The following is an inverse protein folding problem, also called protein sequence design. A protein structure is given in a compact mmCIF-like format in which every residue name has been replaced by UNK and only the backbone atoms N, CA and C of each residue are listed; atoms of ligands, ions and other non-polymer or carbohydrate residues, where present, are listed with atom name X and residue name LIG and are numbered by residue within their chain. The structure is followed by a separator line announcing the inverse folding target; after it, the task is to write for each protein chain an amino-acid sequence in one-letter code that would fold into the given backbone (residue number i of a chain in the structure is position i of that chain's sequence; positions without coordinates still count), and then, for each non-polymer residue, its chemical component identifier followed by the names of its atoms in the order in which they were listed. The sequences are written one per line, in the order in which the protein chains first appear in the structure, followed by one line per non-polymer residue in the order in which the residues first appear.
data_IF_169226970116
#
_entry.id   IF_169226970116
#
_cell.length_a   1.000
_cell.length_b   1.000
_cell.length_c   1.000
_cell.angle_alpha   90.00
_cell.angle_beta   90.00
_cell.angle_gamma   90.00
#
_symmetry.space_group_name_H-M   'P 1'
#
loop_
_entity.id
_entity.type
_entity.pdbx_description
1 polymer ?
#
# COMPACT_ATOMS: atom_id res chain seq x y z
N UNK A 1 -4.27 77.46 20.18
CA UNK A 1 -5.68 76.40 19.87
C UNK A 1 -5.05 74.93 19.87
N UNK A 2 -4.63 74.15 20.66
CA UNK A 2 -4.20 73.13 20.19
C UNK A 2 -5.32 71.77 20.36
N UNK A 3 -5.76 71.42 19.73
CA UNK A 3 -6.76 69.84 19.90
C UNK A 3 -6.22 68.84 19.84
N UNK A 4 -5.95 68.72 21.44
CA UNK A 4 -5.73 66.97 21.76
C UNK A 4 -6.35 66.51 20.75
N UNK A 5 -6.72 65.30 20.10
CA UNK A 5 -6.77 64.13 19.83
C UNK A 5 -6.49 63.02 20.80
N UNK A 6 -7.47 62.43 22.05
CA UNK A 6 -7.27 61.55 22.56
C UNK A 6 -7.69 60.49 21.63
N UNK A 7 -6.70 59.92 21.28
CA UNK A 7 -6.64 58.50 20.37
C UNK A 7 -7.19 56.86 21.77
N UNK A 8 -8.24 57.28 22.18
CA UNK A 8 -9.15 56.12 22.60
C UNK A 8 -8.77 54.50 22.32
N UNK A 9 -7.53 53.77 22.84
CA UNK A 9 -7.46 53.08 22.56
C UNK A 9 -8.41 51.76 22.89
N UNK A 10 -9.41 51.08 22.56
CA UNK A 10 -10.40 50.28 22.94
C UNK A 10 -8.98 48.91 22.91
N UNK A 11 -8.81 48.27 24.05
CA UNK A 11 -8.27 47.15 24.26
C UNK A 11 -9.42 45.85 23.63
N UNK A 12 -8.44 45.56 23.13
CA UNK A 12 -9.06 44.04 22.17
C UNK A 12 -9.31 42.85 23.53
N UNK A 13 -10.82 42.44 23.52
CA UNK A 13 -11.05 41.76 24.76
C UNK A 13 -10.22 40.46 24.06
N UNK A 14 -9.48 39.99 25.30
CA UNK A 14 -9.00 38.23 25.27
C UNK A 14 -10.01 37.38 24.79
N UNK A 15 -9.81 37.17 23.36
CA UNK A 15 -9.94 35.69 23.13
C UNK A 15 -10.63 34.18 23.91
N UNK A 16 -11.58 33.64 24.85
CA UNK A 16 -12.15 33.10 25.41
C UNK A 16 -12.12 31.68 24.68
N UNK A 17 -11.08 30.98 24.42
CA UNK A 17 -11.44 29.87 23.56
C UNK A 17 -12.59 28.65 24.89
N UNK A 18 -13.67 28.48 23.84
CA UNK A 18 -14.81 27.32 24.31
C UNK A 18 -14.39 26.14 23.89
N UNK A 19 -14.47 25.22 22.64
CA UNK A 19 -14.19 24.28 22.15
C UNK A 19 -13.40 23.99 20.74
N UNK A 20 -12.97 22.65 20.45
CA UNK A 20 -11.76 22.50 19.37
C UNK A 20 -12.80 21.23 18.68
N UNK A 21 -13.18 21.11 17.46
CA UNK A 21 -13.40 20.17 16.84
C UNK A 21 -12.52 19.93 15.44
N UNK A 22 -12.20 18.37 15.40
CA UNK A 22 -11.59 17.77 14.55
C UNK A 22 -12.66 17.89 13.03
N UNK A 23 -12.31 17.90 11.46
CA UNK A 23 -12.77 18.03 10.37
C UNK A 23 -11.81 17.44 9.43
N UNK A 24 -12.59 15.73 9.66
CA UNK A 24 -11.63 14.99 8.26
C UNK A 24 -12.36 14.02 7.70
N UNK A 25 -11.34 12.69 6.91
CA UNK A 25 -12.33 11.89 6.53
C UNK A 25 -12.59 10.79 7.81
N UNK A 26 -13.67 10.15 7.87
CA UNK A 26 -14.20 9.00 8.76
C UNK A 26 -13.67 7.84 8.86
N UNK A 27 -13.01 7.70 7.61
CA UNK A 27 -12.16 6.02 7.37
C UNK A 27 -11.17 6.56 6.29
N UNK A 28 -9.91 5.79 6.42
CA UNK A 28 -8.69 5.66 5.68
C UNK A 28 -8.25 4.35 5.39
N UNK A 29 -8.02 4.01 4.03
CA UNK A 29 -7.27 2.87 3.80
C UNK A 29 -6.09 2.84 4.31
N UNK A 30 -5.82 1.07 4.86
CA UNK A 30 -4.82 0.72 6.08
C UNK A 30 -3.79 1.09 4.59
N UNK A 31 -2.60 1.85 5.47
CA UNK A 31 -1.29 2.30 4.64
C UNK A 31 -1.40 3.42 4.08
N UNK A 32 -2.78 3.77 3.77
CA UNK A 32 -2.89 5.06 3.67
C UNK A 32 -2.65 6.41 4.40
N UNK A 33 -2.84 7.81 3.88
CA UNK A 33 -3.06 8.78 4.93
C UNK A 33 -3.78 9.45 4.69
N UNK A 34 -4.48 10.30 5.19
CA UNK A 34 -5.57 11.28 5.32
C UNK A 34 -4.93 12.73 5.99
N UNK A 35 -5.62 14.21 5.85
CA UNK A 35 -5.62 15.11 6.40
C UNK A 35 -6.92 15.55 6.96
N UNK A 36 -6.62 16.32 8.44
CA UNK A 36 -7.76 16.50 9.33
C UNK A 36 -7.15 17.92 9.28
N UNK A 37 -8.26 18.76 9.95
CA UNK A 37 -8.47 20.11 10.40
C UNK A 37 -8.61 20.27 12.15
N UNK A 38 -8.15 21.07 12.67
CA UNK A 38 -8.39 21.14 13.93
C UNK A 38 -9.01 22.89 14.23
N UNK A 39 -10.60 22.79 14.55
CA UNK A 39 -11.20 24.40 14.46
C UNK A 39 -11.62 24.62 16.16
N UNK A 40 -10.80 26.06 16.48
CA UNK A 40 -10.87 26.59 17.71
C UNK A 40 -12.20 27.46 17.79
N UNK A 41 -12.83 27.11 18.44
CA UNK A 41 -14.29 27.95 18.54
C UNK A 41 -13.85 29.02 20.14
N UNK A 42 -14.73 30.09 19.75
CA UNK A 42 -14.52 31.29 21.00
C UNK A 42 -16.09 31.47 21.54
N UNK A 43 -15.99 32.07 22.61
CA UNK A 43 -17.02 32.29 22.97
C UNK A 43 -18.10 33.84 22.68
N UNK A 44 -16.96 34.31 21.59
CA UNK A 44 -17.31 35.86 21.00
C UNK A 44 -18.27 34.91 19.89
N UNK A 45 -18.35 33.83 19.01
CA UNK A 45 -18.58 33.42 18.05
C UNK A 45 -17.51 33.40 16.60
N UNK A 46 -16.54 33.66 17.30
CA UNK A 46 -15.37 33.33 15.80
C UNK A 46 -15.01 31.96 16.47
N UNK A 47 -14.66 31.53 14.78
CA UNK A 47 -14.08 30.26 14.54
C UNK A 47 -12.10 30.31 14.32
N UNK A 48 -11.27 30.06 14.55
CA UNK A 48 -9.93 29.72 13.86
C UNK A 48 -9.55 28.12 13.46
N UNK A 49 -8.67 28.29 11.99
CA UNK A 49 -7.86 27.03 12.01
C UNK A 49 -7.14 27.29 12.60
N UNK A 50 -6.71 25.83 14.05
CA UNK A 50 -5.71 25.98 14.73
C UNK A 50 -4.70 24.35 14.45
N UNK A 51 -4.95 23.93 13.52
CA UNK A 51 -4.46 22.35 12.90
C UNK A 51 -3.14 22.57 12.97
N UNK A 52 -2.44 23.53 12.47
CA UNK A 52 -0.75 23.80 12.93
C UNK A 52 -0.44 24.02 14.39
N UNK A 53 -0.96 24.54 15.51
CA UNK A 53 -0.88 24.93 16.41
C UNK A 53 -1.42 23.81 17.86
N UNK A 54 -2.57 23.02 17.06
CA UNK A 54 -3.30 21.58 17.38
C UNK A 54 -1.61 20.27 18.44
N UNK A 55 -1.85 20.34 19.56
CA UNK A 55 -0.90 18.67 19.71
C UNK A 55 -2.27 17.80 19.05
N UNK A 56 -1.34 16.41 18.47
CA UNK A 56 -1.92 15.79 17.91
C UNK A 56 -2.19 14.47 18.11
N UNK A 57 -2.24 13.38 18.59
CA UNK A 57 -2.22 11.92 19.09
C UNK A 57 -3.05 11.16 18.83
N UNK A 58 -3.08 9.73 18.70
CA UNK A 58 -4.38 8.79 18.12
C UNK A 58 -3.83 7.38 19.76
N UNK A 59 -5.07 7.26 19.73
CA UNK A 59 -5.14 5.98 21.18
C UNK A 59 -4.33 5.08 20.87
N UNK A 60 -4.50 4.54 19.76
CA UNK A 60 -3.33 3.25 19.72
C UNK A 60 -2.20 3.28 18.59
N UNK A 61 -1.26 3.84 18.92
CA UNK A 61 -0.06 3.93 17.54
C UNK A 61 0.58 3.09 16.73
N UNK A 62 0.29 1.42 17.69
CA UNK A 62 0.35 0.57 16.41
C UNK A 62 -0.67 0.71 15.12
N UNK A 63 -1.44 1.21 15.10
CA UNK A 63 -2.29 1.44 13.84
C UNK A 63 -2.17 2.71 12.94
N UNK A 64 -1.62 3.33 13.55
CA UNK A 64 -0.88 4.98 12.99
C UNK A 64 -0.09 6.01 13.34
N UNK A 65 0.09 6.95 12.61
CA UNK A 65 0.68 8.09 13.29
C UNK A 65 0.09 9.80 12.87
N UNK A 66 0.55 10.80 13.40
CA UNK A 66 0.49 11.48 12.91
C UNK A 66 2.05 12.24 12.30
N UNK A 67 2.29 12.50 10.97
CA UNK A 67 4.01 12.42 10.20
C UNK A 67 4.15 14.44 10.19
N UNK A 68 2.55 14.90 10.24
CA UNK A 68 2.90 16.43 11.15
C UNK A 68 1.14 16.85 11.24
N UNK A 69 1.27 17.79 12.34
CA UNK A 69 0.55 18.20 12.64
C UNK A 69 -0.77 18.45 11.52
N UNK A 70 -2.26 17.50 11.83
CA UNK A 70 -3.10 17.29 10.63
C UNK A 70 -3.34 16.70 9.68
N UNK A 71 -1.83 15.65 9.42
CA UNK A 71 -1.84 14.78 8.78
C UNK A 71 -1.13 13.27 9.38
N UNK A 72 -2.49 12.63 9.34
CA UNK A 72 -2.24 10.99 10.00
C UNK A 72 -2.04 9.63 8.68
N UNK A 73 -1.04 8.94 9.46
CA UNK A 73 -0.44 8.06 8.13
C UNK A 73 -1.42 6.25 9.27
N UNK A 74 -2.21 6.45 8.41
CA UNK A 74 -2.84 4.33 9.64
C UNK A 74 -1.45 3.79 8.73
N UNK A 75 -1.38 2.56 9.63
CA UNK A 75 -0.55 1.59 9.88
C UNK A 75 -1.59 0.48 8.79
N UNK A 76 -1.02 -0.85 8.96
CA UNK A 76 -1.42 -1.80 8.36
C UNK A 76 -2.09 -2.86 9.20
N UNK A 77 -3.58 -2.87 8.69
CA UNK A 77 -4.51 -3.90 10.16
C UNK A 77 -4.61 -5.23 9.11
N UNK A 78 -5.19 -6.22 10.30
CA UNK A 78 -5.50 -7.56 9.88
C UNK A 78 -6.89 -7.70 9.70
N UNK A 79 -7.84 -6.42 10.16
CA UNK A 79 -9.05 -6.79 9.95
C UNK A 79 -9.21 -4.96 10.07
N UNK A 80 -11.05 -4.51 9.82
CA UNK A 80 -10.95 -3.10 10.00
C UNK A 80 -10.64 -2.58 11.32
N UNK A 81 -10.21 -1.72 11.81
CA UNK A 81 -9.81 -1.22 13.16
C UNK A 81 -10.20 0.12 13.45
N UNK A 82 -11.50 0.52 14.36
CA UNK A 82 -11.45 1.61 14.98
C UNK A 82 -10.29 1.96 15.99
N UNK A 83 -10.09 3.56 15.22
CA UNK A 83 -8.74 4.28 16.22
C UNK A 83 -9.50 5.54 16.21
N UNK A 84 -9.35 6.14 17.21
CA UNK A 84 -9.78 7.97 18.16
C UNK A 84 -8.56 8.75 17.76
N UNK A 85 -8.93 9.59 17.05
CA UNK A 85 -7.74 10.75 16.82
C UNK A 85 -8.14 11.49 18.25
N UNK A 86 -6.90 12.18 18.94
CA UNK A 86 -7.14 13.49 19.60
C UNK A 86 -6.46 14.54 19.52
N UNK A 87 -7.02 15.94 18.97
CA UNK A 87 -6.45 17.07 18.76
C UNK A 87 -7.01 17.88 20.20
N UNK A 88 -5.77 18.60 20.86
CA UNK A 88 -5.69 19.57 21.87
C UNK A 88 -5.00 20.73 21.68
N UNK A 89 -5.97 21.43 21.74
CA UNK A 89 -5.63 23.37 21.93
C UNK A 89 -5.67 23.58 22.65
N UNK A 90 -4.79 24.70 23.45
CA UNK A 90 -4.59 25.57 24.41
C UNK A 90 -4.25 27.20 23.88
N UNK A 91 -5.21 28.05 24.86
CA UNK A 91 -5.04 29.76 24.58
C UNK A 91 -5.37 30.20 26.17
N UNK A 92 -5.22 31.28 26.00
CA UNK A 92 -4.92 32.20 27.54
C UNK A 92 -5.03 30.78 28.99
N UNK A 93 -4.33 30.20 28.48
CA UNK A 93 -4.60 29.18 29.78
C UNK A 93 -5.97 28.47 29.85
N UNK A 94 -6.40 27.92 29.01
CA UNK A 94 -7.66 26.84 28.46
C UNK A 94 -7.31 26.52 27.34
N UNK A 95 -7.35 24.58 28.01
CA UNK A 95 -6.92 23.98 26.86
C UNK A 95 -8.72 23.40 26.59
N UNK A 96 -8.48 22.63 25.58
CA UNK A 96 -9.45 22.09 24.96
C UNK A 96 -9.32 21.25 23.90
N UNK A 97 -9.62 19.76 24.14
CA UNK A 97 -9.35 18.90 23.27
C UNK A 97 -11.23 18.28 22.48
N UNK A 98 -10.79 17.49 21.22
CA UNK A 98 -11.71 16.72 20.56
C UNK A 98 -11.37 15.59 20.15
N UNK A 99 -11.99 14.38 20.01
CA UNK A 99 -12.10 12.88 19.78
C UNK A 99 -12.55 12.56 18.45
N UNK A 100 -11.66 12.15 17.79
CA UNK A 100 -12.81 11.61 16.72
C UNK A 100 -12.22 10.32 15.69
N UNK A 101 -13.23 9.47 16.12
CA UNK A 101 -13.21 8.44 15.70
C UNK A 101 -13.09 8.29 14.10
N UNK A 102 -11.82 7.59 13.66
CA UNK A 102 -11.53 6.75 12.23
C UNK A 102 -11.85 5.60 12.10
N UNK A 103 -12.09 4.70 10.99
CA UNK A 103 -11.82 3.66 10.79
C UNK A 103 -10.96 3.34 9.63
N UNK A 104 -9.90 2.56 10.59
CA UNK A 104 -8.58 2.26 9.78
C UNK A 104 -9.66 1.27 8.38
N UNK A 105 -9.96 1.04 7.66
CA UNK A 105 -9.99 0.32 6.48
C UNK A 105 -8.74 -0.71 6.08
N UNK A 106 -8.75 -2.58 6.34
CA UNK A 106 -8.85 -3.51 5.94
C UNK A 106 -8.54 -3.44 4.25
N UNK A 107 -7.57 -3.89 3.44
CA UNK A 107 -8.14 -4.16 2.14
C UNK A 107 -8.89 -5.41 2.71
N UNK A 108 -9.56 -6.08 1.45
CA UNK A 108 -10.51 -7.11 1.78
C UNK A 108 -9.54 -8.57 1.13
N UNK A 109 -9.25 -9.44 1.78
CA UNK A 109 -8.34 -10.41 1.42
C UNK A 109 -8.86 -11.57 0.32
N UNK A 110 -7.89 -11.24 -0.62
CA UNK A 110 -7.76 -11.43 -2.13
C UNK A 110 -7.43 -12.86 -2.21
N UNK A 111 -6.19 -13.31 -1.55
CA UNK A 111 -5.52 -14.28 -1.94
C UNK A 111 -4.76 -14.97 -0.53
N UNK A 112 -4.51 -15.87 -0.19
CA UNK A 112 -3.91 -16.28 1.05
C UNK A 112 -3.55 -17.80 0.68
N UNK A 113 -2.31 -17.54 0.89
CA UNK A 113 -1.25 -18.84 0.28
C UNK A 113 -0.38 -19.33 1.49
N UNK A 114 -1.38 -19.96 2.67
CA UNK A 114 -0.97 -20.69 3.72
C UNK A 114 -0.46 -19.81 4.62
N UNK A 115 -0.97 -19.05 5.08
CA UNK A 115 -0.17 -17.80 6.32
C UNK A 115 -0.32 -18.41 7.45
N UNK A 116 -0.38 -19.54 8.01
CA UNK A 116 -0.78 -20.46 9.19
C UNK A 116 0.00 -21.43 9.63
N UNK A 117 1.12 -21.59 8.41
CA UNK A 117 1.63 -22.85 9.46
C UNK A 117 2.94 -23.10 9.54
N UNK A 118 4.22 -22.78 10.01
CA UNK A 118 5.26 -22.39 10.16
C UNK A 118 6.23 -24.05 10.10
N UNK A 119 6.37 -24.50 8.92
CA UNK A 119 7.01 -25.02 8.24
C UNK A 119 8.68 -25.15 8.50
N UNK A 120 8.87 -23.88 8.62
CA UNK A 120 10.12 -22.63 7.79
C UNK A 120 10.89 -23.48 6.90
N UNK A 121 10.45 -23.52 5.54
CA UNK A 121 11.23 -23.64 4.87
C UNK A 121 11.18 -22.04 4.29
N UNK A 122 12.06 -21.72 3.11
CA UNK A 122 12.45 -20.49 2.70
C UNK A 122 13.27 -20.62 1.29
N UNK A 123 12.83 -19.73 0.61
CA UNK A 123 13.29 -19.55 -0.96
C UNK A 123 14.14 -17.67 -0.79
N UNK A 124 15.28 -18.33 -1.12
CA UNK A 124 16.52 -16.58 -0.38
C UNK A 124 15.67 -15.59 -1.50
N UNK A 125 15.50 -14.51 -0.85
CA UNK A 125 15.37 -13.33 -1.37
C UNK A 125 16.71 -12.74 -1.97
N UNK A 126 16.34 -12.18 -3.49
CA UNK A 126 17.31 -11.99 -3.99
C UNK A 126 18.34 -10.56 -3.02
N UNK A 127 19.16 -9.92 -3.51
CA UNK A 127 20.59 -9.65 -2.81
C UNK A 127 20.40 -9.70 -1.03
N UNK A 128 22.07 -10.03 -0.40
CA UNK A 128 22.92 -9.42 -1.63
C UNK A 128 23.93 -10.90 -2.04
N UNK A 129 23.75 -12.25 -1.25
CA UNK A 129 24.00 -13.46 -1.60
C UNK A 129 23.51 -13.80 -2.85
N UNK A 130 22.38 -13.54 -3.17
CA UNK A 130 21.73 -14.12 -4.08
C UNK A 130 21.36 -13.11 -5.13
N UNK A 131 22.32 -12.31 -6.44
CA UNK A 131 21.43 -11.03 -6.48
C UNK A 131 20.77 -10.97 -7.96
N UNK A 132 20.68 -12.41 -8.40
CA UNK A 132 20.01 -12.68 -9.85
C UNK A 132 18.48 -13.42 -9.71
N UNK A 133 18.24 -13.43 -8.28
CA UNK A 133 17.34 -15.13 -7.94
C UNK A 133 16.00 -14.33 -7.84
N UNK A 134 15.53 -15.03 -8.83
CA UNK A 134 13.83 -14.76 -8.41
C UNK A 134 12.62 -15.79 -7.71
N UNK A 135 11.52 -15.67 -6.85
CA UNK A 135 10.91 -16.67 -6.42
C UNK A 135 9.86 -16.31 -6.77
N UNK A 136 8.44 -16.87 -7.45
CA UNK A 136 7.52 -16.77 -8.18
C UNK A 136 6.23 -17.61 -7.24
N UNK A 137 5.11 -17.59 -6.97
CA UNK A 137 3.88 -18.53 -7.07
C UNK A 137 2.44 -17.80 -7.84
N UNK A 138 1.90 -19.08 -8.11
CA UNK A 138 0.48 -18.94 -8.52
C UNK A 138 -0.29 -18.55 -8.18
N UNK A 139 -1.47 -17.71 -8.45
CA UNK A 139 -2.70 -17.13 -8.30
C UNK A 139 -3.37 -17.36 -9.34
N UNK A 140 -4.69 -17.83 -8.82
CA UNK A 140 -5.96 -17.76 -9.94
C UNK A 140 -6.85 -16.11 -8.63
N UNK A 141 -7.00 -15.33 -10.19
CA UNK A 141 -7.70 -14.36 -10.13
C UNK A 141 -9.47 -14.78 -10.64
N UNK A 142 -10.14 -14.53 -9.89
CA UNK A 142 -11.86 -14.79 -10.24
C UNK A 142 -12.45 -13.74 -11.57
N UNK A 143 -13.14 -13.99 -12.32
CA UNK A 143 -14.30 -13.60 -13.16
C UNK A 143 -14.61 -12.37 -12.76
N UNK A 144 -14.73 -11.46 -11.50
CA UNK A 144 -14.44 -10.60 -11.01
C UNK A 144 -13.61 -9.65 -11.33
N UNK A 145 -12.19 -10.06 -11.84
CA UNK A 145 -11.22 -9.47 -11.49
C UNK A 145 -10.99 -8.97 -10.06
N UNK A 146 -9.52 -8.49 -10.09
CA UNK A 146 -8.94 -7.69 -8.52
C UNK A 146 -8.06 -6.47 -8.75
N UNK A 147 -8.73 -5.38 -7.82
CA UNK A 147 -7.50 -4.63 -8.06
C UNK A 147 -6.37 -4.80 -6.54
N UNK A 148 -5.41 -4.70 -7.12
CA UNK A 148 -4.68 -5.56 -5.71
C UNK A 148 -3.81 -4.39 -5.40
N UNK A 149 -3.70 -3.83 -3.83
CA UNK A 149 -4.11 -3.06 -3.29
C UNK A 149 -2.41 -2.94 -2.47
N UNK A 150 -2.54 -3.77 -2.07
CA UNK A 150 -1.15 -4.33 -0.94
C UNK A 150 -0.80 -5.85 -1.26
N UNK A 151 0.32 -6.58 -0.58
CA UNK A 151 0.71 -7.61 -0.45
C UNK A 151 1.89 -7.82 0.72
N UNK A 152 1.06 -8.65 1.74
CA UNK A 152 2.12 -9.33 2.56
C UNK A 152 2.71 -10.13 2.72
N UNK A 153 3.73 -10.64 2.85
CA UNK A 153 4.68 -11.97 3.33
C UNK A 153 5.48 -11.93 4.31
N UNK A 154 5.65 -13.11 4.19
CA UNK A 154 6.95 -13.68 5.64
C UNK A 154 8.18 -13.97 5.39
N UNK A 155 9.18 -13.27 6.02
CA UNK A 155 10.49 -13.29 5.56
C UNK A 155 11.57 -13.40 6.70
N UNK A 156 12.17 -14.53 7.05
CA UNK A 156 13.21 -15.15 8.01
C UNK A 156 14.70 -14.57 7.72
N UNK A 157 15.50 -14.29 8.12
CA UNK A 157 16.72 -13.19 8.02
C UNK A 157 17.34 -13.32 8.53
N UNK A 158 18.95 -14.22 7.65
CA UNK A 158 20.32 -14.19 8.64
C UNK A 158 20.99 -13.01 9.12
N UNK A 159 21.93 -13.46 10.28
CA UNK A 159 22.75 -12.67 10.59
C UNK A 159 23.31 -11.82 9.44
N UNK A 160 23.30 -10.58 9.77
CA UNK A 160 23.80 -9.30 9.11
C UNK A 160 23.58 -9.09 7.98
N UNK A 161 22.54 -9.57 7.61
CA UNK A 161 21.52 -9.10 6.79
C UNK A 161 20.73 -7.68 6.41
N UNK A 162 20.67 -6.88 5.64
CA UNK A 162 20.34 -6.04 5.94
C UNK A 162 18.86 -5.42 4.97
N UNK A 163 18.24 -4.87 5.24
CA UNK A 163 16.67 -4.85 4.25
C UNK A 163 16.72 -4.45 3.19
N UNK A 164 17.16 -2.78 3.16
CA UNK A 164 17.29 -1.84 2.23
C UNK A 164 16.28 -0.96 1.89
N UNK A 165 14.75 -1.49 2.55
CA UNK A 165 13.36 -0.81 2.73
C UNK A 165 12.70 -0.81 1.15
N UNK A 166 13.11 -1.37 0.48
CA UNK A 166 12.59 -1.49 -0.92
C UNK A 166 11.97 -2.71 -0.79
N UNK A 167 11.00 -3.18 -1.54
CA UNK A 167 10.36 -4.50 -2.11
C UNK A 167 10.10 -4.21 -3.54
N UNK A 168 10.43 -5.07 -4.85
CA UNK A 168 10.22 -5.68 -5.92
C UNK A 168 9.23 -6.62 -5.70
N UNK A 169 7.79 -6.34 -6.19
CA UNK A 169 6.58 -7.14 -6.72
C UNK A 169 6.66 -6.72 -8.31
N UNK A 170 6.82 -8.11 -8.82
CA UNK A 170 6.85 -8.77 -10.11
C UNK A 170 5.74 -9.57 -10.42
N UNK A 171 5.15 -9.40 -11.65
CA UNK A 171 4.09 -10.42 -12.37
C UNK A 171 4.65 -11.11 -13.42
N UNK A 172 4.13 -11.97 -14.02
CA UNK A 172 4.50 -12.69 -14.91
C UNK A 172 2.68 -13.28 -15.53
N UNK A 173 2.72 -13.79 -16.87
CA UNK A 173 1.80 -14.25 -17.15
C UNK A 173 1.50 -16.11 -16.50
N UNK A 174 0.82 -16.98 -16.71
CA UNK A 174 0.69 -18.34 -17.04
C UNK A 174 1.29 -18.80 -18.07
N UNK A 175 2.53 -19.87 -17.83
CA UNK A 175 2.72 -20.70 -19.09
C UNK A 175 2.66 -22.23 -18.57
N UNK A 176 1.23 -22.56 -18.24
CA UNK A 176 0.53 -23.44 -18.10
C UNK A 176 1.47 -23.95 -16.72
N UNK A 177 2.45 -24.27 -16.13
CA UNK A 177 2.93 -24.52 -14.95
C UNK A 177 4.57 -24.08 -14.68
N UNK A 178 4.64 -23.09 -15.40
CA UNK A 178 5.56 -22.17 -14.71
C UNK A 178 5.39 -20.43 -15.19
N UNK A 179 5.89 -19.54 -14.80
CA UNK A 179 5.99 -18.10 -15.15
C UNK A 179 6.53 -17.89 -16.50
N UNK A 180 5.39 -17.20 -17.53
CA UNK A 180 5.91 -16.84 -18.70
C UNK A 180 6.39 -15.32 -18.63
N UNK A 181 5.57 -14.89 -19.28
CA UNK A 181 6.15 -13.35 -20.14
C UNK A 181 5.77 -12.64 -18.88
N UNK A 182 7.17 -11.80 -18.94
CA UNK A 182 6.82 -10.68 -17.15
C UNK A 182 6.15 -10.00 -17.87
N UNK A 183 5.01 -9.07 -17.24
CA UNK A 183 3.65 -8.19 -17.37
C UNK A 183 4.51 -6.86 -16.58
N UNK A 184 4.97 -7.11 -15.25
CA UNK A 184 5.78 -5.87 -14.61
C UNK A 184 6.66 -6.11 -13.78
N UNK A 185 7.11 -4.96 -13.30
CA UNK A 185 8.21 -4.86 -12.10
C UNK A 185 7.70 -3.43 -11.55
N UNK A 186 7.53 -3.57 -10.14
CA UNK A 186 6.87 -2.45 -9.42
C UNK A 186 8.07 -2.63 -7.78
N UNK A 187 8.51 -1.71 -8.03
CA UNK A 187 9.26 -0.94 -6.40
C UNK A 187 8.52 -0.08 -5.72
N UNK A 188 8.70 -0.32 -4.56
CA UNK A 188 7.95 0.37 -3.43
C UNK A 188 8.21 -0.18 -2.17
N UNK A 189 8.19 1.00 -1.12
CA UNK A 189 8.50 0.92 0.40
C UNK A 189 7.62 -0.14 0.85
N UNK A 190 8.22 -0.66 1.89
CA UNK A 190 7.65 -1.46 2.98
C UNK A 190 7.75 -1.68 4.34
N UNK A 191 7.02 -1.72 4.81
CA UNK A 191 6.57 -1.99 6.49
C UNK A 191 7.28 -3.66 7.15
N UNK A 192 8.25 -3.61 7.86
CA UNK A 192 9.04 -4.45 8.45
C UNK A 192 8.79 -4.61 9.65
N UNK A 193 7.67 -5.30 9.90
CA UNK A 193 7.60 -6.09 11.43
C UNK A 193 8.26 -7.58 12.35
N UNK A 194 9.01 -7.49 13.16
CA UNK A 194 9.37 -8.17 13.96
C UNK A 194 8.26 -9.15 14.52
N UNK A 195 8.18 -10.58 14.06
CA UNK A 195 7.51 -11.78 14.92
C UNK A 195 7.23 -11.74 15.92
N UNK A 196 8.70 -11.73 16.35
CA UNK A 196 9.34 -12.48 17.74
C UNK A 196 8.86 -13.85 17.88
N UNK A 197 9.01 -14.30 16.70
CA UNK A 197 9.59 -15.44 16.23
C UNK A 197 10.54 -15.97 16.06
N UNK A 198 10.72 -17.12 15.56
CA UNK A 198 12.67 -17.42 15.37
C UNK A 198 12.21 -18.61 14.50
N UNK A 199 12.52 -18.95 13.37
CA UNK A 199 12.73 -20.10 12.57
C UNK A 199 14.12 -20.36 12.01
N UNK A 200 14.65 -21.86 12.06
CA UNK A 200 15.61 -22.78 12.30
C UNK A 200 16.75 -21.34 12.89
N UNK A 201 16.42 -21.09 13.85
CA UNK A 201 17.16 -19.65 14.53
C UNK A 201 17.33 -18.33 13.77
N UNK A 202 16.80 -17.85 12.72
CA UNK A 202 16.31 -16.73 12.32
C UNK A 202 15.51 -16.38 12.45
N UNK A 203 15.62 -15.07 13.04
CA UNK A 203 13.98 -14.41 13.20
C UNK A 203 13.12 -14.03 12.58
N UNK A 204 12.38 -13.67 12.17
CA UNK A 204 11.08 -13.87 11.36
C UNK A 204 10.72 -12.52 11.75
N UNK A 205 9.77 -12.00 10.18
CA UNK A 205 9.33 -10.38 9.77
C UNK A 205 8.42 -10.72 9.08
N UNK A 206 7.03 -9.98 9.24
CA UNK A 206 6.39 -9.79 8.36
C UNK A 206 6.06 -8.45 7.74
N UNK A 207 6.29 -8.49 6.41
CA UNK A 207 6.84 -7.55 5.39
C UNK A 207 4.98 -6.96 4.56
N UNK A 208 4.59 -5.78 4.45
CA UNK A 208 3.77 -5.20 4.22
C UNK A 208 4.24 -4.28 3.42
N UNK A 209 3.62 -4.48 1.71
CA UNK A 209 3.97 -3.75 0.28
C UNK A 209 2.61 -2.66 0.31
N UNK A 210 2.60 -1.38 0.33
CA UNK A 210 1.06 -0.88 0.63
C UNK A 210 1.64 0.13 -0.90
N UNK A 211 0.31 0.21 -1.69
CA UNK A 211 0.41 0.97 -2.49
C UNK A 211 0.58 0.82 -3.96
N UNK A 212 0.14 -0.68 -4.19
CA UNK A 212 0.70 -1.16 -5.24
C UNK A 212 0.02 -1.57 -6.40
N UNK A 213 -1.57 -0.75 -5.91
CA UNK A 213 -2.48 -0.21 -6.86
C UNK A 213 -2.54 -0.85 -8.68
N UNK A 214 -2.49 -1.85 -8.76
CA UNK A 214 -2.59 -2.41 -10.05
C UNK A 214 -3.64 -3.53 -10.16
N UNK A 215 -4.42 -3.60 -11.34
CA UNK A 215 -5.72 -4.09 -11.51
C UNK A 215 -5.28 -5.48 -12.78
N UNK A 216 -5.84 -6.71 -11.93
CA UNK A 216 -6.00 -8.08 -12.59
C UNK A 216 -7.14 -8.27 -12.88
N UNK A 217 -7.14 -8.94 -14.49
CA UNK A 217 -8.22 -9.21 -15.01
C UNK A 217 -8.51 -10.57 -14.49
N UNK A 218 -9.56 -11.69 -14.68
CA UNK A 218 -9.81 -13.16 -14.65
C UNK A 218 -8.64 -13.69 -15.20
N UNK A 219 -8.06 -14.53 -14.66
CA UNK A 219 -6.81 -15.53 -14.95
C UNK A 219 -5.81 -15.71 -13.63
N UNK A 220 -4.72 -16.72 -14.68
CA UNK A 220 -3.55 -17.45 -13.43
C UNK A 220 -2.65 -16.79 -13.94
N UNK A 221 -1.65 -16.06 -13.09
CA UNK A 221 -0.70 -15.37 -12.62
C UNK A 221 0.31 -15.92 -12.17
N UNK A 222 1.67 -15.49 -12.00
CA UNK A 222 2.91 -15.61 -11.32
C UNK A 222 3.21 -14.65 -10.18
N UNK A 223 3.56 -14.44 -9.17
CA UNK A 223 3.54 -13.38 -8.36
C UNK A 223 4.97 -13.30 -7.64
N UNK A 224 5.52 -12.38 -7.44
CA UNK A 224 6.46 -13.15 -6.29
C UNK A 224 7.27 -11.35 -6.10
N UNK A 225 7.98 -11.35 -5.04
CA UNK A 225 9.37 -10.57 -4.00
C UNK A 225 10.47 -9.93 -4.18
N UNK A 226 11.73 -9.37 -4.23
CA UNK A 226 12.53 -9.26 -4.10
C UNK A 226 12.86 -7.79 -3.38
N UNK A 227 14.09 -8.24 -2.60
CA UNK A 227 14.60 -6.79 -1.42
C UNK A 227 15.62 -6.13 -2.75
N UNK A 228 15.61 -5.46 -3.44
CA UNK A 228 16.85 -5.23 -4.68
C UNK A 228 18.11 -4.46 -3.77
N UNK A 229 17.55 -3.51 -2.83
CA UNK A 229 18.65 -2.91 -2.02
C UNK A 229 19.08 -3.34 -1.21
N UNK A 230 19.06 -4.75 -0.84
CA UNK A 230 19.34 -5.26 0.40
C UNK A 230 20.81 -6.06 -0.09
N UNK A 231 21.50 -5.42 1.82
CA UNK A 231 23.15 -5.77 1.85
C UNK A 231 23.34 -6.53 2.56
N UNK A 232 24.72 -6.29 3.14
CA UNK A 232 25.51 -7.41 4.05
C UNK A 232 25.84 -8.60 3.83
N UNK A 233 25.67 -9.51 4.78
CA UNK A 233 26.14 -10.55 4.57
C UNK A 233 25.71 -11.83 4.83
N UNK A 234 24.32 -11.50 5.24
CA UNK A 234 23.56 -12.42 5.20
C UNK A 234 22.47 -12.80 4.10
N UNK A 235 21.64 -13.67 3.86
CA UNK A 235 20.58 -13.92 3.45
C UNK A 235 19.06 -13.39 4.00
N UNK A 236 17.91 -13.15 3.05
CA UNK A 236 16.75 -13.06 3.75
C UNK A 236 15.99 -14.29 2.69
N UNK A 237 15.20 -15.00 3.67
CA UNK A 237 14.38 -16.13 3.17
C UNK A 237 13.28 -15.92 2.74
N UNK A 238 12.09 -16.06 1.59
CA UNK A 238 10.73 -15.72 2.06
C UNK A 238 10.42 -16.78 2.05
N UNK A 239 9.49 -17.06 3.21
CA UNK A 239 9.10 -18.09 3.76
C UNK A 239 8.09 -19.00 3.27
N UNK A 240 8.14 -20.46 3.13
CA UNK A 240 7.70 -21.26 2.21
C UNK A 240 7.16 -22.36 3.29
N UNK A 241 5.82 -22.99 2.99
CA UNK A 241 5.26 -23.65 3.85
C UNK A 241 4.72 -25.08 2.87
N UNK A 242 4.60 -25.96 3.72
CA UNK A 242 4.34 -27.39 3.31
C UNK A 242 2.66 -26.96 2.90
N UNK A 243 2.38 -26.37 1.92
CA UNK A 243 1.35 -26.35 0.80
C UNK A 243 0.71 -28.15 0.80
N UNK A 244 -0.89 -28.50 1.26
CA UNK A 244 -1.59 -28.97 0.86
C UNK A 244 -1.83 -29.33 -0.58
N UNK A 245 -0.72 -29.75 -1.49
CA UNK A 245 -0.52 -30.56 -2.56
C UNK A 245 -0.99 -29.79 -3.78
N UNK A 246 -0.29 -29.67 -4.88
CA UNK A 246 -0.61 -29.15 -6.41
C UNK A 246 0.22 -28.08 -6.79
N UNK A 247 0.59 -26.76 -6.20
CA UNK A 247 1.28 -25.81 -7.04
C UNK A 247 2.65 -25.48 -7.14
N UNK A 248 3.19 -26.07 -8.12
CA UNK A 248 4.58 -25.70 -7.94
C UNK A 248 4.97 -23.80 -8.09
N UNK A 249 5.65 -23.88 -6.83
CA UNK A 249 6.48 -22.71 -6.79
C UNK A 249 7.52 -22.61 -7.53
N UNK A 250 8.05 -21.28 -8.32
CA UNK A 250 9.11 -21.36 -9.16
C UNK A 250 10.18 -20.35 -8.66
N UNK A 251 11.13 -21.17 -9.38
CA UNK A 251 12.36 -20.27 -9.15
C UNK A 251 13.30 -19.76 -10.46
N UNK A 252 13.90 -18.57 -10.22
CA UNK A 252 14.75 -18.40 -11.24
C UNK A 252 15.77 -17.70 -11.12
N UNK A 253 17.09 -18.32 -11.16
CA UNK A 253 18.52 -17.76 -11.13
C UNK A 253 19.28 -16.20 -11.97
N UNK A 254 17.70 -16.10 -13.09
CA UNK A 254 18.77 -15.16 -14.61
C UNK A 254 17.62 -14.22 -14.39
N UNK A 255 16.78 -13.70 -13.11
CA UNK A 255 16.27 -12.65 -13.18
C UNK A 255 14.98 -12.64 -13.88
N UNK A 256 14.55 -13.65 -13.68
CA UNK A 256 13.34 -14.02 -14.31
C UNK A 256 13.14 -14.59 -15.56
N UNK A 257 14.21 -14.60 -16.42
CA UNK A 257 14.66 -14.99 -18.14
C UNK A 257 14.25 -16.06 -18.51
N UNK A 258 14.74 -17.25 -17.43
CA UNK A 258 14.46 -19.07 -17.48
C UNK A 258 13.78 -18.98 -15.56
N UNK A 259 12.29 -20.10 -15.62
CA UNK A 259 12.25 -20.39 -14.71
C UNK A 259 12.35 -22.01 -14.85
N UNK A 260 12.59 -22.76 -13.23
CA UNK A 260 12.26 -23.99 -12.98
C UNK A 260 11.24 -24.03 -11.59
N UNK A 261 10.75 -25.42 -11.94
CA UNK A 261 10.17 -25.85 -10.85
C UNK A 261 10.67 -25.91 -8.99
N UNK A 262 10.61 -25.16 -8.20
CA UNK A 262 10.95 -25.12 -6.73
C UNK A 262 10.54 -26.74 -6.15
N UNK A 263 11.49 -26.75 -5.40
CA UNK A 263 10.96 -28.45 -4.15
C UNK A 263 9.78 -28.33 -4.18
N UNK A 264 9.46 -29.74 -4.48
CA UNK A 264 8.06 -30.25 -4.24
C UNK A 264 7.59 -29.94 -2.68
N UNK A 265 6.03 -29.42 -2.70
CA UNK A 265 5.71 -29.25 -1.09
C UNK A 265 6.04 -27.96 -0.90
N UNK A 266 6.53 -27.23 -1.52
CA UNK A 266 6.74 -25.68 -0.72
C UNK A 266 6.10 -24.84 -1.42
N UNK A 267 5.22 -23.94 -0.71
CA UNK A 267 4.36 -22.77 -1.57
C UNK A 267 4.76 -21.52 -0.24
N UNK A 268 5.25 -20.48 -0.94
CA UNK A 268 5.47 -19.15 -0.63
C UNK A 268 4.48 -18.42 0.23
N UNK A 269 4.36 -18.31 1.25
CA UNK A 269 3.72 -18.00 2.29
C UNK A 269 3.32 -16.34 1.68
N UNK A 270 2.00 -15.71 1.73
CA UNK A 270 1.75 -14.37 1.13
C UNK A 270 0.03 -14.53 1.18
N UNK A 271 0.08 -13.26 1.33
CA UNK A 271 -1.34 -12.69 1.12
C UNK A 271 -1.47 -11.17 -0.06
N UNK A 272 -2.97 -11.44 -0.84
CA UNK A 272 -2.75 -10.36 -1.51
C UNK A 272 -4.22 -9.73 -0.78
N UNK A 273 -3.60 -8.18 -0.70
CA UNK A 273 -4.97 -7.54 -0.11
C UNK A 273 -5.63 -6.70 -1.58
N UNK A 274 -7.05 -6.18 -1.29
CA UNK A 274 -7.33 -4.92 -1.98
C UNK A 274 -8.97 -5.16 -2.26
N UNK A 275 -9.44 -5.01 -3.27
CA UNK A 275 -10.96 -5.34 -3.63
C UNK A 275 -11.42 -5.76 -5.15
N UNK A 276 -12.28 -6.38 -5.30
CA UNK A 276 -13.00 -7.09 -6.26
C UNK A 276 -13.33 -5.69 -7.74
N UNK A 277 -12.78 -6.57 -9.09
CA UNK A 277 -12.47 -4.92 -9.56
C UNK A 277 -14.21 -5.06 -10.33
N UNK A 278 -14.80 -3.68 -9.89
CA UNK A 278 -15.56 -3.31 -11.22
C UNK A 278 -15.78 -1.88 -11.37
N UNK A 279 -16.95 -1.55 -12.78
CA UNK A 279 -17.10 -0.24 -13.01
C UNK A 279 -16.48 0.89 -12.47
N UNK A 280 -17.11 0.85 -11.14
CA UNK A 280 -16.85 2.26 -10.31
C UNK A 280 -15.23 1.78 -9.55
N UNK A 281 -15.43 0.76 -9.21
CA UNK A 281 -13.50 0.66 -8.99
C UNK A 281 -12.49 1.35 -10.09
N UNK A 282 -12.60 0.85 -11.46
CA UNK A 282 -11.86 1.25 -12.57
C UNK A 282 -11.99 2.86 -12.71
N UNK A 283 -13.20 3.36 -12.67
CA UNK A 283 -13.41 4.53 -12.97
C UNK A 283 -12.76 5.26 -11.76
N UNK A 284 -12.85 5.31 -10.03
CA UNK A 284 -12.30 6.12 -9.27
C UNK A 284 -10.74 5.51 -9.51
N UNK A 285 -10.06 4.57 -9.69
CA UNK A 285 -8.41 4.16 -9.90
C UNK A 285 -8.64 5.14 -10.95
N UNK A 286 -8.80 5.55 -12.07
CA UNK A 286 -8.49 6.07 -13.36
C UNK A 286 -8.88 7.28 -13.18
N UNK A 287 -9.53 8.28 -12.42
CA UNK A 287 -9.90 9.37 -12.18
C UNK A 287 -8.91 9.64 -10.92
N UNK A 288 -8.22 9.19 -10.41
CA UNK A 288 -7.19 9.46 -9.14
C UNK A 288 -5.72 9.46 -9.88
N UNK A 289 -5.69 8.93 -10.98
CA UNK A 289 -4.46 8.98 -11.84
C UNK A 289 -4.37 10.08 -12.79
N UNK A 290 -5.81 10.65 -13.37
CA UNK A 290 -5.84 12.24 -14.24
C UNK A 290 -6.36 11.65 -15.30
N UNK A 291 -6.88 9.98 -15.44
CA UNK A 291 -7.39 9.06 -16.94
C UNK A 291 -8.76 9.52 -16.22
N UNK A 292 -9.50 9.76 -18.12
CA UNK A 292 -11.24 9.26 -17.65
C UNK A 292 -11.23 7.99 -18.38
N UNK A 293 -12.55 7.43 -17.74
CA UNK A 293 -12.92 6.10 -18.14
C UNK A 293 -14.07 6.45 -19.03
N UNK A 294 -14.28 6.18 -20.00
CA UNK A 294 -15.87 6.14 -21.02
C UNK A 294 -16.04 4.96 -21.21
N UNK A 295 -17.43 4.01 -21.17
CA UNK A 295 -17.76 2.91 -21.67
C UNK A 295 -17.47 1.56 -20.63
N UNK A 296 -18.45 1.23 -20.55
CA UNK A 296 -18.39 0.10 -19.58
C UNK A 296 -17.29 -1.15 -19.15
N UNK A 297 -16.99 -2.04 -18.43
CA UNK A 297 -16.17 -3.00 -18.51
C UNK A 297 -16.16 -3.82 -19.55
N UNK A 298 -15.32 -3.91 -20.58
CA UNK A 298 -14.79 -4.60 -21.68
C UNK A 298 -14.87 -5.84 -21.53
N UNK A 299 -15.80 -6.73 -22.29
CA UNK A 299 -16.01 -8.40 -21.97
C UNK A 299 -14.93 -8.88 -22.57
N UNK A 300 -13.83 -9.11 -21.81
CA UNK A 300 -12.22 -9.68 -22.72
C UNK A 300 -12.99 -10.50 -23.06
N UNK A 301 -12.79 -11.31 -24.49
CA UNK A 301 -12.99 -12.79 -24.78
C UNK A 301 -11.48 -12.97 -25.32
N UNK A 302 -11.30 -13.98 -24.94
CA UNK A 302 -9.79 -14.94 -25.02
C UNK A 302 -9.15 -14.55 -26.78
N UNK A 303 -8.51 -13.98 -26.63
CA UNK A 303 -7.21 -14.27 -27.43
C UNK A 303 -6.07 -13.21 -27.23
N UNK A 304 -5.06 -13.42 -27.23
CA UNK A 304 -3.60 -13.10 -27.18
C UNK A 304 -2.80 -11.21 -27.07
N UNK A 305 -3.64 -10.94 -26.61
CA UNK A 305 -3.79 -9.06 -26.66
C UNK A 305 -4.42 -8.88 -25.30
N UNK A 306 -3.99 -9.05 -23.92
CA UNK A 306 -4.41 -8.72 -22.62
C UNK A 306 -3.01 -7.48 -22.44
N UNK A 307 -3.13 -6.67 -23.16
CA UNK A 307 -2.45 -4.93 -22.86
C UNK A 307 -3.83 -4.24 -22.19
N UNK A 308 -4.60 -4.66 -20.95
CA UNK A 308 -5.06 -4.07 -20.49
C UNK A 308 -4.60 -4.33 -19.08
N UNK A 309 -3.26 -3.90 -18.87
CA UNK A 309 -2.61 -3.31 -17.54
C UNK A 309 -2.48 -1.89 -17.41
N UNK A 310 -3.19 -1.71 -16.57
CA UNK A 310 -3.21 -0.03 -16.44
C UNK A 310 -1.99 -0.07 -16.22
N UNK A 311 -0.90 0.82 -17.25
CA UNK A 311 0.20 0.98 -17.27
C UNK A 311 1.19 1.24 -15.80
N UNK A 312 2.36 0.89 -15.80
CA UNK A 312 3.48 1.65 -14.95
C UNK A 312 3.91 2.45 -15.93
N UNK A 313 3.56 4.14 -15.46
CA UNK A 313 4.32 5.10 -16.00
C UNK A 313 5.73 4.91 -15.74
N UNK A 314 6.19 5.01 -17.16
CA UNK A 314 7.77 5.68 -17.45
C UNK A 314 7.88 7.04 -17.75
N UNK A 315 7.87 7.67 -16.41
CA UNK A 315 7.99 9.28 -16.89
C UNK A 315 8.85 9.50 -18.24
N UNK A 316 8.63 9.85 -19.01
CA UNK A 316 9.36 10.25 -19.93
C UNK A 316 9.74 11.68 -19.93
N UNK A 317 10.61 12.33 -19.94
CA UNK A 317 10.37 14.36 -20.03
C UNK A 317 9.25 14.88 -20.67
N UNK A 318 9.20 15.66 -19.97
CA UNK A 318 7.47 16.77 -20.08
C UNK A 318 7.77 17.59 -21.33
N UNK A 319 6.53 17.81 -22.20
CA UNK A 319 6.59 19.04 -22.79
C UNK A 319 5.27 19.32 -23.72
N UNK A 320 3.29 18.48 -23.28
CA UNK A 320 2.40 19.54 -23.76
C UNK A 320 1.48 18.44 -22.41
N UNK A 321 0.44 19.37 -22.05
CA UNK A 321 -0.52 18.61 -20.79
C UNK A 321 -2.02 18.22 -21.76
N UNK A 322 -2.17 17.00 -21.36
CA UNK A 322 -3.44 16.22 -21.39
C UNK A 322 -3.58 15.03 -22.66
N UNK A 323 -3.40 13.75 -22.27
CA UNK A 323 -3.50 13.06 -22.74
C UNK A 323 -4.93 12.31 -22.59
N UNK A 324 -5.59 12.30 -23.91
CA UNK A 324 -6.66 11.53 -24.29
C UNK A 324 -6.26 10.13 -24.58
N UNK A 325 -7.04 8.90 -23.43
CA UNK A 325 -6.44 7.26 -24.20
C UNK A 325 -7.79 7.19 -25.05
N UNK A 326 -7.20 7.33 -26.50
CA UNK A 326 -7.96 6.59 -27.13
C UNK A 326 -7.52 5.04 -27.16
N UNK A 327 -8.71 4.20 -27.47
CA UNK A 327 -8.59 2.60 -27.36
C UNK A 327 -8.76 2.21 -28.34
N UNK A 328 -7.49 1.87 -29.64
CA UNK A 328 -7.59 2.01 -30.90
C UNK A 328 -7.50 -0.10 -30.95
N UNK A 329 -8.67 -0.61 -31.58
CA UNK A 329 -8.17 -1.73 -31.63
C UNK A 329 -7.36 -1.85 -33.21
N UNK A 330 -6.42 -2.22 -33.50
CA UNK A 330 -5.56 -2.55 -34.71
C UNK A 330 -6.05 -4.14 -34.95
N UNK A 331 -6.53 -4.43 -35.83
CA UNK A 331 -6.18 -5.73 -36.25
C UNK A 331 -5.02 -5.45 -37.55
N UNK A 332 -3.85 -6.04 -37.07
CA UNK A 332 -2.76 -6.55 -37.95
C UNK A 332 -2.72 -7.80 -38.21
N UNK A 333 -3.03 -7.71 -39.88
CA UNK A 333 -2.94 -9.41 -40.48
C UNK A 333 -1.18 -9.04 -40.77
N UNK A 334 -0.81 -10.43 -40.62
CA UNK A 334 0.34 -11.18 -41.18
C UNK A 334 0.72 -11.37 -42.28
N UNK A 335 1.82 -11.35 -43.12
CA UNK A 335 2.37 -12.59 -43.72
C UNK A 335 2.59 -13.50 -42.85
#
# INVERSE_FOLDING_TARGET
MLVAFALLGVAAQAQVLDRVEIEGPVSIPEGGQASYRCWAYFTDGQRLDVTQSATWEVDQPQFGRFVQPGRFEAFQVNQDVLVTLCATFSLGGRTRSDDYLVQIENGSLLWNNGFNTGTGQGTPLSPPSFPNRRAADDIVVPSSGWLIEGMMYLVNADAGWQDGGTTEVFLYTDAATLPGTRLFSLFTGHLRLATGATYNGKPEYRYFTTGLKFALPEGRYWIGVRHPNATGGGTAYWEANLGAVEHPFAVSFNEGRTWQRGPTGLDPVFQLRGTPLTVATLESFAVTRGFHVSGGLPALTNSDDAHLIIGTVKQTSLSTPVAQLEVQASVGNSP
#
